data_IF_915871817676
#
_entry.id   IF_915871817676
#
_cell.length_a   1.000
_cell.length_b   1.000
_cell.length_c   1.000
_cell.angle_alpha   90.00
_cell.angle_beta   90.00
_cell.angle_gamma   90.00
#
_symmetry.space_group_name_H-M   'P 1'
#
loop_
_entity.id
_entity.type
_entity.pdbx_description
1 polymer ?
#
# COMPACT_ATOMS: atom_id res chain seq x y z
N UNK A 1 -27.94 -35.64 -19.71
CA UNK A 1 -28.36 -34.04 -19.15
C UNK A 1 -27.03 -34.15 -18.32
N UNK A 2 -26.27 -33.21 -19.17
CA UNK A 2 -25.10 -32.77 -19.41
C UNK A 2 -24.92 -31.39 -18.15
N UNK A 3 -25.54 -31.18 -16.86
CA UNK A 3 -25.45 -29.75 -16.59
C UNK A 3 -23.67 -29.32 -16.30
N UNK A 4 -23.27 -29.20 -17.10
CA UNK A 4 -22.12 -28.26 -17.08
C UNK A 4 -21.81 -26.98 -16.20
N UNK A 5 -21.97 -27.15 -15.04
CA UNK A 5 -21.76 -25.62 -14.11
C UNK A 5 -20.74 -25.22 -13.95
N UNK A 6 -19.97 -24.95 -15.18
CA UNK A 6 -18.92 -23.44 -14.56
C UNK A 6 -19.26 -22.71 -13.73
N UNK A 7 -18.35 -22.91 -12.80
CA UNK A 7 -18.69 -22.59 -11.50
C UNK A 7 -17.15 -20.93 -11.74
N UNK A 8 -17.21 -20.39 -12.60
CA UNK A 8 -15.93 -19.39 -13.05
C UNK A 8 -16.49 -18.19 -11.62
N UNK A 9 -14.69 -18.36 -10.93
CA UNK A 9 -15.04 -17.59 -9.48
C UNK A 9 -13.45 -16.97 -9.67
N UNK A 10 -13.67 -15.58 -10.09
CA UNK A 10 -12.13 -14.78 -10.38
C UNK A 10 -12.56 -14.23 -8.90
N UNK A 11 -11.34 -13.85 -8.05
CA UNK A 11 -11.15 -13.30 -7.40
C UNK A 11 -9.84 -12.25 -7.80
N UNK A 12 -10.59 -10.70 -7.90
CA UNK A 12 -10.57 -9.90 -8.89
C UNK A 12 -9.23 -8.60 -7.66
N UNK A 13 -8.06 -8.82 -7.89
CA UNK A 13 -7.16 -7.94 -7.23
C UNK A 13 -7.54 -6.25 -7.94
N UNK A 14 -7.28 -5.21 -6.97
CA UNK A 14 -8.08 -4.21 -7.33
C UNK A 14 -6.04 -3.44 -8.18
N UNK A 15 -6.25 -2.53 -8.88
CA UNK A 15 -5.66 -1.97 -10.10
C UNK A 15 -3.85 -1.44 -9.42
N UNK A 16 -2.84 -1.21 -10.13
CA UNK A 16 -1.48 -1.07 -9.67
C UNK A 16 -1.53 0.25 -9.65
N UNK A 17 -0.82 0.30 -8.13
CA UNK A 17 -1.09 1.68 -7.89
C UNK A 17 0.47 2.29 -8.39
N UNK A 18 0.52 3.56 -8.53
CA UNK A 18 1.99 4.37 -8.89
C UNK A 18 1.91 4.75 -7.89
N UNK A 19 3.49 3.83 -6.80
CA UNK A 19 4.48 4.63 -5.90
C UNK A 19 5.12 5.30 -5.55
N UNK A 20 4.08 6.81 -5.44
CA UNK A 20 5.37 8.01 -4.85
C UNK A 20 5.02 8.30 -3.62
N UNK A 21 5.79 8.49 -3.07
CA UNK A 21 5.74 8.97 -1.32
C UNK A 21 6.76 10.45 -1.55
N UNK A 22 5.70 11.60 -1.14
CA UNK A 22 6.39 12.55 -0.58
C UNK A 22 5.92 13.26 0.85
N UNK A 23 7.19 13.15 1.44
CA UNK A 23 6.91 13.67 2.97
C UNK A 23 6.96 15.45 2.77
N UNK A 24 6.29 15.95 3.35
CA UNK A 24 6.23 17.11 3.71
C UNK A 24 6.19 17.56 4.97
N UNK A 25 7.53 19.07 4.90
CA UNK A 25 7.88 19.48 6.31
C UNK A 25 7.82 21.31 6.20
N UNK A 26 7.10 22.07 7.05
CA UNK A 26 7.01 23.26 6.81
C UNK A 26 7.58 23.92 7.58
N UNK A 27 8.63 25.07 7.04
CA UNK A 27 9.29 25.94 8.05
C UNK A 27 8.56 27.26 8.36
N UNK A 28 8.72 28.02 9.35
CA UNK A 28 7.76 29.32 9.23
C UNK A 28 8.92 30.52 9.17
N UNK A 29 9.81 30.08 8.07
CA UNK A 29 10.63 31.36 7.50
C UNK A 29 12.62 30.55 7.72
N UNK A 30 13.19 30.62 6.91
CA UNK A 30 14.80 30.63 6.51
C UNK A 30 14.97 30.09 7.90
N UNK A 31 15.64 28.59 7.41
CA UNK A 31 16.37 27.78 8.18
C UNK A 31 16.74 26.54 7.55
N UNK A 32 17.89 26.10 7.55
CA UNK A 32 18.61 24.75 7.00
C UNK A 32 17.62 23.91 7.80
N UNK A 33 16.84 23.26 6.74
CA UNK A 33 16.45 22.20 7.65
C UNK A 33 17.14 20.36 7.44
N UNK A 34 16.98 19.59 7.98
CA UNK A 34 18.17 17.98 7.46
C UNK A 34 16.55 16.75 7.62
N UNK A 35 16.91 16.18 6.84
CA UNK A 35 15.55 14.49 6.68
C UNK A 35 16.55 14.04 7.26
N UNK A 36 15.94 13.01 8.00
CA UNK A 36 16.97 11.92 8.76
C UNK A 36 16.06 10.85 8.57
N UNK A 37 15.99 9.62 8.02
CA UNK A 37 15.88 8.00 8.45
C UNK A 37 16.30 7.10 9.51
N UNK A 38 15.39 7.31 10.55
CA UNK A 38 15.90 7.15 11.99
C UNK A 38 16.74 7.65 12.50
N UNK A 39 18.29 7.54 12.44
CA UNK A 39 19.04 7.63 12.87
C UNK A 39 20.25 8.34 11.45
N UNK A 40 19.80 7.75 10.49
CA UNK A 40 21.11 8.47 9.20
C UNK A 40 20.35 9.76 8.41
N UNK A 41 21.49 10.58 8.48
CA UNK A 41 20.87 11.72 7.50
C UNK A 41 21.11 11.58 6.43
N UNK A 42 19.59 11.91 5.15
CA UNK A 42 19.77 11.83 4.10
C UNK A 42 19.62 13.38 3.17
N UNK A 43 19.20 13.94 4.46
CA UNK A 43 19.71 15.42 3.59
C UNK A 43 19.74 16.38 4.99
N UNK A 44 21.04 17.32 4.86
CA UNK A 44 20.91 18.66 5.50
C UNK A 44 20.88 19.82 4.38
N UNK A 45 20.10 20.73 4.67
CA UNK A 45 20.08 21.75 3.72
C UNK A 45 19.64 21.32 2.56
N UNK A 46 21.26 21.67 1.47
CA UNK A 46 20.69 20.84 -0.08
C UNK A 46 22.03 19.74 -0.01
N UNK A 47 22.66 19.39 1.08
CA UNK A 47 23.49 18.81 0.79
C UNK A 47 23.07 17.15 1.17
N UNK A 48 23.84 16.38 -0.11
CA UNK A 48 22.71 15.27 -0.10
C UNK A 48 23.88 14.04 0.98
N UNK A 49 23.09 13.75 1.85
CA UNK A 49 24.23 12.55 2.36
C UNK A 49 23.72 10.96 2.49
N UNK A 50 22.90 10.72 1.52
CA UNK A 50 22.00 9.30 1.59
C UNK A 50 22.85 9.24 0.07
N UNK A 51 23.39 7.89 -0.17
CA UNK A 51 23.59 7.48 -1.23
C UNK A 51 22.38 6.97 -2.10
N UNK A 52 21.08 6.83 -1.80
CA UNK A 52 20.26 6.11 -2.48
C UNK A 52 20.26 7.51 -3.28
N UNK A 53 20.06 7.10 -4.95
CA UNK A 53 19.70 7.77 -5.91
C UNK A 53 18.19 8.28 -5.79
N UNK A 54 17.20 7.52 -5.43
CA UNK A 54 15.72 7.75 -5.31
C UNK A 54 15.74 8.84 -4.42
N UNK A 55 16.45 9.49 -3.74
CA UNK A 55 16.16 10.43 -2.77
C UNK A 55 16.14 11.96 -3.26
N UNK A 56 15.12 12.73 -3.26
CA UNK A 56 15.60 13.65 -3.78
C UNK A 56 14.67 14.88 -2.83
N UNK A 57 15.34 16.02 -2.91
CA UNK A 57 14.65 17.03 -1.87
C UNK A 57 14.04 18.51 -2.67
N UNK A 58 12.76 18.59 -2.31
CA UNK A 58 11.66 19.72 -3.06
C UNK A 58 11.90 20.96 -1.70
N UNK A 59 12.25 22.26 -2.49
CA UNK A 59 12.34 23.46 -1.46
C UNK A 59 11.67 24.63 -2.52
N UNK A 60 10.26 25.17 -1.68
CA UNK A 60 9.64 26.28 -2.50
C UNK A 60 8.65 26.84 -1.74
N UNK A 61 9.07 28.36 -1.67
CA UNK A 61 7.87 28.89 -0.71
C UNK A 61 7.90 28.56 0.27
N UNK A 62 8.81 27.88 1.59
CA UNK A 62 9.15 27.68 2.92
C UNK A 62 9.26 26.69 3.08
N UNK A 63 8.54 25.50 2.47
CA UNK A 63 8.76 24.01 2.58
C UNK A 63 9.54 22.89 1.95
N UNK A 64 9.65 22.33 3.07
CA UNK A 64 11.37 21.73 2.54
C UNK A 64 10.87 20.13 2.50
N UNK A 65 10.75 19.55 1.23
CA UNK A 65 9.76 18.17 1.42
C UNK A 65 10.66 17.03 1.04
N UNK A 66 10.88 16.35 1.29
CA UNK A 66 11.64 14.99 0.79
C UNK A 66 10.69 14.06 0.21
N UNK A 67 10.85 13.92 -1.14
CA UNK A 67 10.68 12.50 -1.71
C UNK A 67 11.27 11.68 -2.65
N UNK A 68 10.41 10.68 -2.61
CA UNK A 68 11.05 9.03 -2.43
C UNK A 68 11.05 8.60 -3.79
N UNK A 69 11.53 8.09 -5.09
CA UNK A 69 11.14 7.72 -6.17
C UNK A 69 11.14 6.17 -5.96
N UNK A 70 10.08 5.57 -6.81
CA UNK A 70 10.22 3.93 -6.62
C UNK A 70 10.37 3.36 -5.38
N UNK A 71 9.21 3.80 -4.56
CA UNK A 71 9.29 3.68 -2.63
C UNK A 71 8.91 1.87 -3.16
N UNK A 72 9.90 1.16 -2.14
CA UNK A 72 10.07 0.04 -1.62
C UNK A 72 9.78 -0.17 -0.30
N UNK A 73 8.93 -1.83 -0.48
CA UNK A 73 8.38 -2.21 1.41
C UNK A 73 9.57 -1.86 2.15
N UNK A 74 11.12 -1.88 1.77
CA UNK A 74 12.15 -1.41 2.82
C UNK A 74 12.14 -0.06 3.30
N UNK A 75 11.50 0.74 2.54
CA UNK A 75 11.71 1.85 2.78
C UNK A 75 10.86 2.60 3.80
N UNK A 76 9.84 1.44 4.48
CA UNK A 76 8.78 1.95 5.03
C UNK A 76 9.26 2.28 6.62
N UNK A 77 9.02 2.89 7.86
CA UNK A 77 9.35 3.53 9.12
C UNK A 77 9.60 4.94 9.08
N UNK A 78 9.92 5.19 9.99
CA UNK A 78 10.36 6.62 10.92
C UNK A 78 11.02 7.60 10.24
N UNK A 79 10.67 8.71 9.43
CA UNK A 79 11.18 9.68 8.77
C UNK A 79 11.33 11.13 10.00
N UNK A 80 12.21 12.04 10.18
CA UNK A 80 12.46 13.02 10.76
C UNK A 80 12.90 14.19 9.90
N UNK A 81 11.96 15.07 9.73
CA UNK A 81 12.11 16.58 9.61
C UNK A 81 12.82 17.37 10.90
N UNK A 82 14.05 17.73 10.86
CA UNK A 82 14.59 18.67 11.52
C UNK A 82 14.75 20.16 11.49
N UNK A 83 13.72 21.07 11.71
CA UNK A 83 13.87 22.42 11.04
C UNK A 83 14.41 23.25 12.54
N UNK A 84 15.49 23.80 12.29
CA UNK A 84 16.13 25.34 13.13
C UNK A 84 14.69 25.90 13.28
N UNK A 85 14.27 26.21 14.28
CA UNK A 85 13.29 27.55 14.23
C UNK A 85 13.89 28.20 15.31
N UNK A 86 13.96 29.56 15.59
CA UNK A 86 13.95 30.25 16.65
C UNK A 86 13.55 30.35 17.45
N UNK A 87 12.71 30.17 17.84
CA UNK A 87 11.95 29.85 18.88
C UNK A 87 11.82 28.65 19.93
N UNK A 88 11.93 27.51 19.54
CA UNK A 88 12.10 25.80 19.74
C UNK A 88 12.55 25.04 18.37
N UNK A 89 13.25 24.79 17.98
CA UNK A 89 13.56 23.28 17.24
C UNK A 89 12.63 21.99 17.57
N UNK A 90 11.67 21.57 17.36
CA UNK A 90 11.35 20.20 17.82
C UNK A 90 11.52 19.95 16.28
N UNK A 91 11.64 18.43 16.67
CA UNK A 91 11.90 17.36 15.69
C UNK A 91 10.58 16.97 15.02
N UNK A 92 9.95 17.02 13.65
CA UNK A 92 9.24 16.64 13.61
C UNK A 92 8.99 14.83 12.54
N UNK A 93 8.35 14.14 13.37
CA UNK A 93 8.60 12.67 12.81
C UNK A 93 7.53 12.26 12.12
N UNK A 94 7.79 11.39 11.22
CA UNK A 94 7.03 11.26 10.50
C UNK A 94 6.92 9.57 9.83
N UNK A 95 5.87 8.99 9.74
CA UNK A 95 5.96 7.47 9.71
C UNK A 95 5.45 7.22 7.75
N UNK A 96 6.38 6.98 7.28
CA UNK A 96 6.08 6.51 5.77
C UNK A 96 5.50 5.03 6.03
N UNK A 97 4.21 4.45 5.37
CA UNK A 97 3.49 3.63 4.93
C UNK A 97 3.80 2.96 3.91
N UNK A 98 4.09 2.16 3.65
CA UNK A 98 4.18 1.66 1.94
C UNK A 98 3.19 0.86 1.71
N UNK A 99 2.31 0.88 0.65
CA UNK A 99 0.74 -0.36 0.39
C UNK A 99 1.56 -1.02 -0.70
N UNK A 100 1.40 -2.11 -0.41
CA UNK A 100 1.41 -2.99 -1.87
C UNK A 100 -0.56 -3.62 -2.01
N UNK A 101 -0.35 -3.40 -3.02
CA UNK A 101 -1.65 -3.67 -3.80
C UNK A 101 -1.77 -5.54 -3.75
N UNK A 102 -3.39 -5.86 -3.60
CA UNK A 102 -3.54 -7.40 -3.01
C UNK A 102 -2.96 -8.01 -4.81
N UNK A 103 -2.29 -8.96 -4.54
CA UNK A 103 -1.99 -9.97 -5.42
C UNK A 103 -2.41 -11.82 -5.33
N UNK A 104 -3.22 -11.91 -5.79
CA UNK A 104 -3.81 -13.74 -5.62
C UNK A 104 -2.77 -14.25 -5.67
N UNK A 105 -2.22 -15.16 -5.30
CA UNK A 105 -1.03 -16.11 -5.14
C UNK A 105 -1.36 -17.73 -5.32
N UNK A 106 -2.30 -17.94 -4.92
CA UNK A 106 -3.11 -19.45 -4.82
C UNK A 106 -4.82 -19.09 -4.81
N UNK A 107 -5.09 -19.80 -5.79
CA UNK A 107 -6.77 -19.94 -5.80
C UNK A 107 -6.76 -21.47 -6.55
N UNK A 108 -8.30 -22.27 -5.77
CA UNK A 108 -8.52 -23.69 -6.46
C UNK A 108 -8.67 -23.57 -7.84
N UNK A 109 -7.88 -24.10 -8.55
CA UNK A 109 -8.61 -24.48 -9.19
C UNK A 109 -10.80 -25.42 -9.95
N UNK A 110 -10.65 -24.99 -11.11
CA UNK A 110 -11.86 -25.64 -11.25
C UNK A 110 -12.02 -27.03 -10.61
N UNK A 111 -13.30 -27.77 -10.60
CA UNK A 111 -13.33 -28.69 -9.80
C UNK A 111 -14.79 -29.09 -10.21
N UNK A 112 -15.45 -30.42 -10.46
CA UNK A 112 -16.37 -31.41 -10.86
C UNK A 112 -16.92 -31.96 -9.62
N UNK A 113 -17.80 -31.67 -8.92
CA UNK A 113 -18.42 -32.27 -8.06
C UNK A 113 -19.76 -33.14 -7.82
N UNK A 114 -20.43 -34.19 -7.19
CA UNK A 114 -21.39 -34.74 -7.66
C UNK A 114 -22.25 -33.75 -6.65
N UNK A 115 -24.19 -33.35 -7.08
CA UNK A 115 -24.74 -32.81 -6.17
C UNK A 115 -25.18 -33.55 -4.79
N UNK A 116 -24.96 -32.76 -3.79
CA UNK A 116 -24.65 -32.84 -2.17
C UNK A 116 -23.59 -33.43 -1.91
N UNK A 117 -22.80 -32.90 -2.52
CA UNK A 117 -21.24 -33.00 -2.09
C UNK A 117 -20.83 -31.73 -1.36
N UNK A 118 -20.15 -32.24 -0.11
CA UNK A 118 -19.34 -30.50 0.55
C UNK A 118 -17.87 -30.64 -0.73
N UNK A 119 -17.69 -28.92 -0.79
CA UNK A 119 -16.91 -28.79 -1.66
C UNK A 119 -16.39 -27.03 -0.56
N UNK A 120 -14.98 -27.33 -0.58
CA UNK A 120 -13.58 -26.29 0.10
C UNK A 120 -12.98 -25.54 -0.97
N UNK A 121 -13.26 -24.22 -1.03
CA UNK A 121 -12.61 -23.28 -2.29
C UNK A 121 -11.14 -22.87 -1.08
N UNK A 122 -10.05 -22.40 -1.70
CA UNK A 122 -9.17 -21.64 -1.42
C UNK A 122 -9.12 -20.62 -2.54
N UNK A 123 -8.44 -19.44 -1.75
CA UNK A 123 -8.15 -18.14 -2.73
C UNK A 123 -7.46 -17.76 -1.03
N UNK A 124 -5.85 -17.20 -1.90
CA UNK A 124 -4.93 -16.46 -1.02
C UNK A 124 -4.42 -15.36 -1.48
N UNK A 125 -4.16 -14.35 -0.92
CA UNK A 125 -4.11 -13.24 -1.36
C UNK A 125 -2.78 -12.44 -0.32
N UNK A 126 -1.59 -11.97 -1.11
CA UNK A 126 -1.12 -11.27 -0.47
C UNK A 126 -1.01 -9.76 -0.91
N UNK A 127 -0.72 -8.85 0.58
CA UNK A 127 -0.92 -7.48 -0.01
C UNK A 127 -0.42 -6.45 1.77
N UNK A 128 -0.36 -5.14 1.12
CA UNK A 128 -0.07 -4.71 2.55
C UNK A 128 -1.42 -3.17 1.79
N UNK A 129 -2.06 -2.95 3.62
CA UNK A 129 -2.22 -3.94 4.44
C UNK A 129 -2.93 -5.20 3.96
N UNK A 130 -3.08 -6.19 4.64
CA UNK A 130 -3.50 -7.48 4.71
C UNK A 130 -4.66 -7.19 3.76
N UNK A 131 -5.50 -8.20 2.27
CA UNK A 131 -6.22 -7.92 1.92
C UNK A 131 -7.62 -8.72 2.40
N UNK A 132 -8.47 -7.68 2.42
CA UNK A 132 -9.95 -9.00 2.81
C UNK A 132 -10.29 -10.11 1.38
N UNK A 133 -10.73 -11.08 1.56
CA UNK A 133 -10.90 -12.26 0.73
C UNK A 133 -12.61 -12.01 0.96
N UNK A 134 -12.83 -11.81 -0.39
CA UNK A 134 -14.36 -12.23 -0.41
C UNK A 134 -14.99 -12.99 -1.73
N UNK A 135 -15.79 -13.74 -1.92
CA UNK A 135 -16.57 -15.08 -2.78
C UNK A 135 -17.53 -14.25 -3.07
N UNK A 136 -17.90 -14.51 -4.61
CA UNK A 136 -18.76 -14.42 -5.49
C UNK A 136 -18.97 -15.15 -6.34
N UNK A 137 -20.41 -15.92 -6.03
CA UNK A 137 -21.19 -16.78 -6.94
C UNK A 137 -21.42 -16.34 -8.43
N UNK A 138 -21.03 -16.45 -9.25
CA UNK A 138 -21.33 -15.57 -10.54
C UNK A 138 -22.70 -16.85 -11.60
N UNK A 139 -23.70 -16.36 -11.69
CA UNK A 139 -24.60 -17.50 -12.23
C UNK A 139 -24.98 -16.68 -13.52
N UNK A 140 -24.59 -17.97 -14.14
CA UNK A 140 -24.92 -17.05 -15.99
C UNK A 140 -26.53 -17.06 -15.85
N UNK A 141 -26.94 -15.75 -16.21
CA UNK A 141 -28.63 -15.45 -16.12
C UNK A 141 -28.86 -14.49 -15.18
N UNK A 142 -28.35 -13.20 -14.93
CA UNK A 142 -29.18 -12.15 -15.13
C UNK A 142 -30.26 -11.65 -14.15
N UNK A 143 -29.91 -12.17 -12.95
CA UNK A 143 -31.10 -12.03 -11.57
C UNK A 143 -29.54 -12.07 -10.45
N UNK A 144 -29.67 -10.62 -9.88
CA UNK A 144 -29.34 -10.00 -8.68
C UNK A 144 -29.98 -10.34 -7.67
N UNK A 145 -30.23 -11.78 -7.40
CA UNK A 145 -31.22 -11.93 -6.05
C UNK A 145 -30.07 -11.37 -4.85
N UNK A 146 -30.11 -10.35 -4.04
CA UNK A 146 -29.61 -10.58 -2.84
C UNK A 146 -29.92 -11.22 -1.91
N UNK A 147 -29.02 -12.11 -1.46
CA UNK A 147 -29.36 -12.97 -0.20
C UNK A 147 -27.73 -13.39 0.30
N UNK A 148 -27.58 -12.74 1.31
CA UNK A 148 -26.58 -13.61 2.30
C UNK A 148 -25.33 -13.75 3.06
N UNK A 149 -24.71 -12.23 3.27
CA UNK A 149 -23.34 -12.44 3.77
C UNK A 149 -23.45 -13.35 4.73
N UNK A 150 -22.31 -14.52 4.60
CA UNK A 150 -21.99 -15.54 5.39
C UNK A 150 -21.12 -15.18 5.48
N UNK A 151 -20.82 -14.17 7.09
CA UNK A 151 -19.81 -14.24 7.70
C UNK A 151 -19.72 -15.32 8.62
N UNK A 152 -18.35 -16.03 8.93
CA UNK A 152 -18.07 -16.71 9.99
C UNK A 152 -16.89 -16.21 10.61
N UNK A 153 -17.19 -15.95 12.14
CA UNK A 153 -16.19 -15.67 12.79
C UNK A 153 -15.13 -16.56 13.20
#
# INVERSE_FOLDING_TARGET
YLCLFELAIFCTPPLPARFFSTSRCTSDGISKGAWLNRSSIIFAGNDKWSVDPRVSIVSSGGEYSLQIQKVDVTDDGLYTCSVQSERNPKPKHLHLVVKVPPKIYDISSDITVNEGSNVSLICTASGKPDPTISWRHITPLGEFTLQETLSRT
#
